data_IF_712712163602
#
_entry.id   IF_712712163602
#
_cell.length_a   1.000
_cell.length_b   1.000
_cell.length_c   1.000
_cell.angle_alpha   90.00
_cell.angle_beta   90.00
_cell.angle_gamma   90.00
#
_symmetry.space_group_name_H-M   'P 1'
#
loop_
_entity.id
_entity.type
_entity.pdbx_description
1 polymer ?
#
# COMPACT_ATOMS: atom_id res chain seq x y z
N UNK A 1 19.42 -12.12 6.64
CA UNK A 1 20.14 -12.10 5.78
C UNK A 1 20.06 -10.76 4.95
N UNK A 2 21.11 -10.05 5.42
CA UNK A 2 21.01 -8.40 5.11
C UNK A 2 20.80 -8.39 3.41
N UNK A 3 19.67 -7.86 2.75
CA UNK A 3 19.82 -7.51 1.51
C UNK A 3 20.89 -6.06 1.15
N UNK A 4 21.81 -6.23 0.76
CA UNK A 4 22.21 -4.92 0.32
C UNK A 4 21.51 -4.23 -0.41
N UNK A 5 21.45 -3.30 0.03
CA UNK A 5 20.85 -1.98 -0.89
C UNK A 5 21.38 -2.03 -2.23
N UNK A 6 20.42 -2.58 -3.00
CA UNK A 6 20.73 -2.38 -4.53
C UNK A 6 20.37 -1.10 -5.28
N UNK A 7 21.05 -0.22 -6.05
CA UNK A 7 21.55 1.01 -6.33
C UNK A 7 19.79 0.84 -7.11
N UNK A 8 18.90 1.43 -7.23
CA UNK A 8 17.72 1.93 -7.77
C UNK A 8 18.09 2.12 -9.46
N UNK A 9 17.36 1.52 -10.43
CA UNK A 9 18.29 2.50 -11.97
C UNK A 9 17.47 3.35 -11.76
N UNK A 10 17.93 4.61 -12.56
CA UNK A 10 17.66 5.75 -12.50
C UNK A 10 16.24 6.61 -12.63
N UNK A 11 15.42 6.18 -13.47
CA UNK A 11 14.31 6.66 -13.84
C UNK A 11 13.37 5.76 -12.09
N UNK A 12 13.08 4.86 -11.30
CA UNK A 12 13.12 4.87 -9.93
C UNK A 12 13.55 5.39 -9.11
N UNK A 13 14.76 6.04 -9.11
CA UNK A 13 14.89 7.01 -8.20
C UNK A 13 14.15 8.09 -8.53
N UNK A 14 14.23 8.46 -9.66
CA UNK A 14 13.30 9.95 -10.45
C UNK A 14 11.87 9.99 -9.97
N UNK A 15 11.46 8.81 -10.20
CA UNK A 15 9.53 8.28 -9.57
C UNK A 15 9.88 8.42 -8.34
N UNK A 16 10.83 7.49 -6.70
CA UNK A 16 10.32 8.31 -5.69
C UNK A 16 10.54 9.63 -5.92
N UNK A 17 11.93 10.39 -6.14
CA UNK A 17 12.06 12.08 -5.79
C UNK A 17 10.66 12.73 -6.05
N UNK A 18 9.79 12.16 -7.16
CA UNK A 18 8.55 12.85 -7.48
C UNK A 18 7.49 13.05 -6.40
N UNK A 19 7.26 11.13 -6.11
CA UNK A 19 6.82 11.16 -5.25
C UNK A 19 6.67 11.32 -3.93
N UNK A 20 8.39 11.64 -3.17
CA UNK A 20 8.15 12.27 -2.08
C UNK A 20 8.30 13.38 -1.40
N UNK A 21 7.84 14.39 -1.83
CA UNK A 21 6.68 15.77 -1.43
C UNK A 21 5.06 15.15 -1.00
N UNK A 22 4.50 14.32 -1.98
CA UNK A 22 3.29 13.94 -1.57
C UNK A 22 3.24 12.70 0.33
N UNK A 23 4.37 11.46 -0.15
CA UNK A 23 4.48 10.92 1.21
C UNK A 23 5.00 11.78 2.28
N UNK A 24 5.84 13.14 2.35
CA UNK A 24 5.92 13.95 3.18
C UNK A 24 4.64 14.79 3.87
N UNK A 25 3.62 14.82 3.33
CA UNK A 25 2.39 15.17 3.47
C UNK A 25 1.36 13.95 4.11
N UNK A 26 1.69 13.17 3.63
CA UNK A 26 0.57 11.97 4.07
C UNK A 26 1.22 12.14 5.67
N UNK A 27 2.60 11.76 6.12
CA UNK A 27 3.27 11.04 6.63
C UNK A 27 3.52 12.27 8.01
N UNK A 28 3.06 13.63 7.33
CA UNK A 28 3.68 14.26 8.23
C UNK A 28 2.19 15.04 8.49
N UNK A 29 1.16 14.47 8.44
CA UNK A 29 -0.03 14.85 8.65
C UNK A 29 -0.78 14.95 9.90
N UNK A 30 -1.12 16.28 10.20
CA UNK A 30 -2.15 16.45 11.66
C UNK A 30 -2.59 14.48 12.02
N UNK A 31 -3.33 14.34 11.02
CA UNK A 31 -3.65 12.79 11.60
C UNK A 31 -2.80 11.52 12.19
N UNK A 32 -1.71 11.40 11.38
CA UNK A 32 -0.70 10.17 11.56
C UNK A 32 0.20 11.13 13.53
N UNK A 33 0.02 12.63 13.08
CA UNK A 33 1.31 12.83 14.17
C UNK A 33 0.05 12.70 15.76
N UNK A 34 -1.30 13.10 15.26
CA UNK A 34 -2.10 13.10 16.34
C UNK A 34 -1.95 11.41 16.91
N UNK A 35 -1.91 10.19 16.15
CA UNK A 35 -1.88 8.99 15.96
C UNK A 35 -0.81 8.80 16.92
N UNK A 36 0.37 8.89 16.70
CA UNK A 36 1.78 8.70 17.29
C UNK A 36 1.47 9.37 18.76
N UNK A 37 1.08 10.62 19.46
CA UNK A 37 1.11 10.98 20.62
C UNK A 37 -0.11 10.09 21.04
N UNK A 38 -1.03 9.88 20.76
CA UNK A 38 -1.99 9.40 21.47
C UNK A 38 -3.34 10.29 21.58
N UNK A 39 -3.34 11.94 20.91
CA UNK A 39 -4.27 12.44 21.08
C UNK A 39 -5.06 12.33 19.83
N UNK A 40 -5.57 12.10 19.30
CA UNK A 40 -6.36 11.54 17.91
C UNK A 40 -7.31 10.85 18.31
N UNK A 41 -8.77 11.86 18.51
CA UNK A 41 -9.78 11.56 18.88
C UNK A 41 -10.71 10.31 18.39
N UNK A 42 -11.13 9.37 19.18
CA UNK A 42 -11.99 8.24 18.21
C UNK A 42 -13.04 8.12 17.62
N UNK A 43 -13.39 9.89 16.89
CA UNK A 43 -14.35 10.36 16.37
C UNK A 43 -13.48 10.16 14.77
N UNK A 44 -12.85 11.04 15.01
CA UNK A 44 -11.37 11.18 13.69
C UNK A 44 -10.77 10.20 13.80
N UNK A 45 -10.38 8.90 14.43
CA UNK A 45 -10.00 7.85 13.60
C UNK A 45 -11.07 6.84 13.45
N UNK A 46 -12.46 7.04 13.75
CA UNK A 46 -13.26 6.52 12.74
C UNK A 46 -13.52 7.14 10.92
N UNK A 47 -13.64 8.14 11.21
CA UNK A 47 -13.24 8.88 9.96
C UNK A 47 -12.03 9.08 8.94
N UNK A 48 -11.22 8.55 9.83
CA UNK A 48 -9.74 7.76 8.86
C UNK A 48 -10.33 6.31 8.59
N UNK A 49 -10.77 5.71 9.31
CA UNK A 49 -11.08 4.16 8.92
C UNK A 49 -12.04 4.30 7.79
N UNK A 50 -12.59 4.97 7.70
CA UNK A 50 -13.99 5.16 6.35
C UNK A 50 -13.39 5.87 4.88
N UNK A 51 -12.31 7.10 5.33
CA UNK A 51 -11.41 7.55 4.57
C UNK A 51 -10.57 6.48 3.46
N UNK A 52 -10.29 5.87 4.39
CA UNK A 52 -8.68 4.92 3.76
C UNK A 52 -9.17 3.44 3.42
N UNK A 53 -10.70 2.97 3.53
CA UNK A 53 -10.97 2.23 2.71
C UNK A 53 -10.94 2.15 1.65
N UNK A 54 -11.41 2.89 0.62
CA UNK A 54 -11.71 3.29 -0.41
C UNK A 54 -9.74 2.23 -1.36
N UNK A 55 -9.18 2.97 -0.75
CA UNK A 55 -7.27 2.65 -1.04
C UNK A 55 -7.21 0.76 -0.70
N UNK A 56 -7.49 0.63 0.25
CA UNK A 56 -6.89 -0.39 0.97
C UNK A 56 -8.29 -1.50 0.04
N UNK A 57 -9.06 -1.33 -0.48
CA UNK A 57 -9.93 -2.11 -1.22
C UNK A 57 -9.65 -2.04 -2.91
N UNK A 58 -9.03 -0.93 -3.36
CA UNK A 58 -8.24 -0.60 -4.82
C UNK A 58 -7.34 -1.39 -4.92
N UNK A 59 -6.72 -1.95 -4.17
CA UNK A 59 -5.10 -2.08 -3.33
C UNK A 59 -4.96 -3.41 -4.64
N UNK A 60 -5.56 -4.64 -4.18
CA UNK A 60 -5.49 -5.83 -5.10
C UNK A 60 -6.08 -5.83 -6.64
N UNK A 61 -6.92 -4.63 -6.91
CA UNK A 61 -7.28 -4.35 -7.85
C UNK A 61 -5.94 -3.63 -9.01
N UNK A 62 -5.76 -2.83 -8.37
CA UNK A 62 -4.52 -2.29 -9.13
C UNK A 62 -3.28 -3.54 -9.17
N UNK A 63 -2.96 -4.17 -8.39
CA UNK A 63 -1.83 -5.25 -8.27
C UNK A 63 -2.31 -6.02 -9.67
N UNK A 64 -3.72 -6.34 -9.85
CA UNK A 64 -3.92 -7.22 -10.71
C UNK A 64 -3.97 -6.66 -12.49
N UNK A 65 -4.38 -5.01 -12.21
CA UNK A 65 -4.30 -4.37 -13.48
C UNK A 65 -2.29 -4.36 -13.64
N UNK A 66 -1.84 -4.52 -13.59
CA UNK A 66 -0.08 -4.41 -13.47
C UNK A 66 -0.12 -5.76 -13.67
N UNK A 67 -0.66 -7.17 -13.11
CA UNK A 67 -0.27 -8.43 -13.47
C UNK A 67 -0.73 -8.92 -15.33
N UNK A 68 -1.76 -8.21 -15.53
CA UNK A 68 -2.36 -8.20 -16.87
C UNK A 68 -1.10 -7.60 -18.17
N UNK A 69 -0.57 -6.27 -17.58
CA UNK A 69 0.33 -5.72 -18.30
C UNK A 69 1.90 -6.48 -17.98
N UNK A 70 2.02 -7.44 -17.22
CA UNK A 70 3.58 -8.21 -17.52
C UNK A 70 3.83 -9.53 -18.49
N UNK A 71 4.51 -9.15 -19.49
CA UNK A 71 4.40 -10.41 -21.24
C UNK A 71 4.31 -11.24 -19.95
N UNK A 72 3.11 -11.93 -21.33
CA UNK A 72 3.72 -13.98 -21.26
C UNK A 72 5.22 -14.34 -21.35
N UNK A 73 5.46 -15.22 -20.89
CA UNK A 73 7.07 -15.81 -21.71
C UNK A 73 8.02 -14.72 -21.02
N UNK A 74 9.54 -14.80 -21.86
CA UNK A 74 10.52 -14.24 -21.51
C UNK A 74 11.85 -14.63 -20.34
N UNK A 75 12.11 -13.36 -20.21
CA UNK A 75 13.19 -13.56 -19.05
C UNK A 75 12.81 -14.04 -17.23
N UNK A 76 13.00 -14.84 -17.00
CA UNK A 76 12.96 -15.54 -15.88
C UNK A 76 12.37 -14.46 -14.55
N UNK A 77 13.30 -13.01 -14.77
CA UNK A 77 12.32 -12.00 -13.94
C UNK A 77 11.05 -11.77 -14.37
N UNK A 78 10.23 -11.83 -15.32
CA UNK A 78 8.58 -11.58 -15.52
C UNK A 78 7.95 -12.81 -14.88
N UNK A 79 8.75 -14.15 -15.19
CA UNK A 79 7.88 -15.13 -14.10
C UNK A 79 8.13 -14.79 -12.51
N UNK A 80 9.27 -14.04 -11.76
CA UNK A 80 9.26 -13.84 -10.51
C UNK A 80 8.57 -12.96 -10.17
N UNK A 81 7.78 -11.60 -10.92
CA UNK A 81 7.45 -10.22 -11.01
C UNK A 81 5.75 -11.03 -10.97
N UNK A 82 5.30 -11.85 -11.95
CA UNK A 82 3.63 -12.39 -11.82
C UNK A 82 3.87 -13.00 -11.07
N UNK A 83 4.63 -14.33 -10.26
CA UNK A 83 4.41 -15.09 -9.11
C UNK A 83 4.40 -14.01 -7.93
N UNK A 84 5.38 -12.89 -7.63
CA UNK A 84 5.04 -11.85 -6.87
C UNK A 84 3.91 -11.09 -6.45
N UNK A 85 3.03 -10.70 -7.29
CA UNK A 85 2.35 -9.84 -7.64
C UNK A 85 0.77 -11.20 -7.32
N UNK A 86 0.33 -12.18 -8.38
CA UNK A 86 0.00 -13.16 -7.61
C UNK A 86 -0.33 -13.47 -5.98
N UNK A 87 0.75 -14.00 -5.39
CA UNK A 87 1.03 -14.00 -3.99
C UNK A 87 0.45 -12.53 -3.48
N UNK A 88 1.02 -11.15 -4.32
CA UNK A 88 0.55 -10.26 -2.77
C UNK A 88 -0.92 -10.11 -3.27
N UNK A 89 -1.45 -10.20 -4.45
CA UNK A 89 -3.07 -10.05 -4.79
C UNK A 89 -3.94 -10.53 -3.26
N UNK A 90 -3.46 -11.63 -3.23
CA UNK A 90 -4.15 -12.98 -2.28
C UNK A 90 -3.64 -12.70 -0.98
N UNK A 91 -2.51 -11.92 -0.23
CA UNK A 91 -2.49 -11.14 0.59
C UNK A 91 -3.17 -9.81 0.64
N UNK A 92 -3.25 -9.41 -0.43
CA UNK A 92 -4.55 -7.82 -0.08
C UNK A 92 -5.70 -7.55 0.14
N UNK A 93 -6.19 -9.11 -0.63
CA UNK A 93 -7.59 -9.45 -0.59
C UNK A 93 -8.22 -9.72 0.93
N UNK A 94 -7.03 -10.35 1.44
CA UNK A 94 -7.44 -10.66 3.07
C UNK A 94 -7.30 -9.13 3.99
N UNK A 95 -6.27 -8.59 4.15
CA UNK A 95 -6.35 -7.34 4.35
C UNK A 95 -7.71 -6.50 4.18
N UNK A 96 -8.31 -6.44 3.51
CA UNK A 96 -9.80 -6.07 2.81
C UNK A 96 -10.40 -6.36 3.48
N UNK A 97 -10.68 -7.69 3.89
CA UNK A 97 -11.26 -8.68 5.17
C UNK A 97 -11.36 -7.83 6.44
N UNK A 98 -9.84 -7.95 6.57
CA UNK A 98 -9.64 -7.51 8.13
C UNK A 98 -9.80 -6.41 8.57
N UNK A 99 -9.75 -5.43 7.28
CA UNK A 99 -9.56 -4.14 7.56
C UNK A 99 -11.61 -3.72 7.70
N UNK A 100 -12.35 -4.34 7.39
CA UNK A 100 -13.99 -4.16 7.25
C UNK A 100 -14.01 -4.58 8.72
N UNK A 101 -13.77 -5.38 9.31
CA UNK A 101 -13.55 -6.49 10.30
C UNK A 101 -13.29 -5.11 11.55
N UNK A 102 -12.21 -4.78 11.66
CA UNK A 102 -11.65 -4.24 12.42
C UNK A 102 -12.23 -2.78 12.37
N UNK A 103 -12.75 -2.27 11.32
CA UNK A 103 -13.80 -0.44 10.88
C UNK A 103 -14.94 -0.67 11.86
N UNK A 104 -15.58 -2.02 11.69
CA UNK A 104 -16.79 -2.53 12.79
C UNK A 104 -16.44 -2.75 14.19
N UNK A 105 -15.48 -3.35 14.65
CA UNK A 105 -14.86 -3.63 16.18
C UNK A 105 -14.70 -2.15 16.56
N UNK A 106 -13.95 -0.79 15.49
CA UNK A 106 -14.16 0.57 16.20
C UNK A 106 -15.28 1.43 16.02
N UNK A 107 -16.89 0.61 15.42
CA UNK A 107 -17.97 1.27 15.61
C UNK A 107 -18.37 2.08 14.23
N UNK A 108 -17.85 1.71 13.20
CA UNK A 108 -18.00 1.73 11.70
C UNK A 108 -18.71 1.48 10.98
#
# INVERSE_FOLDING_TARGET
MTLKPTRHPTWVREFLKSVAPFEDRVVNSPFFAQMADGTLSMKRFRAGLLYFYPLIEAFPKFMGLTLARVPEGGAVRNTLVRNWLIRNINVERKHTIWYRQWAVDFGV
#
